data_IF_267136888788
#
_entry.id   IF_267136888788
#
_cell.length_a   1.000
_cell.length_b   1.000
_cell.length_c   1.000
_cell.angle_alpha   90.00
_cell.angle_beta   90.00
_cell.angle_gamma   90.00
#
_symmetry.space_group_name_H-M   'P 1'
#
loop_
_entity.id
_entity.type
_entity.pdbx_description
1 polymer ?
#
# COMPACT_ATOMS: atom_id res chain seq x y z
N UNK A 1 -64.07 -68.22 -57.65
CA UNK A 1 -63.09 -68.26 -57.12
C UNK A 1 -62.71 -66.29 -57.37
N UNK A 2 -63.57 -65.38 -57.65
CA UNK A 2 -63.29 -63.66 -58.40
C UNK A 2 -63.51 -63.20 -56.32
N UNK A 3 -64.21 -63.94 -55.57
CA UNK A 3 -64.88 -63.22 -54.15
C UNK A 3 -63.72 -63.25 -52.98
N UNK A 4 -62.93 -64.70 -53.59
CA UNK A 4 -61.70 -65.24 -52.57
C UNK A 4 -60.57 -64.39 -52.99
N UNK A 5 -60.29 -63.70 -54.09
CA UNK A 5 -59.00 -62.97 -54.28
C UNK A 5 -59.71 -61.74 -53.59
N UNK A 6 -60.17 -61.06 -53.52
CA UNK A 6 -60.27 -59.70 -53.34
C UNK A 6 -60.33 -59.71 -51.46
N UNK A 7 -60.52 -60.42 -51.12
CA UNK A 7 -60.93 -60.56 -49.69
C UNK A 7 -59.24 -60.69 -49.32
N UNK A 8 -58.18 -61.81 -49.70
CA UNK A 8 -56.93 -61.83 -49.58
C UNK A 8 -56.56 -60.19 -50.07
N UNK A 9 -56.87 -59.58 -50.99
CA UNK A 9 -56.42 -58.28 -51.48
C UNK A 9 -56.38 -57.50 -50.07
N UNK A 10 -57.81 -57.27 -50.35
CA UNK A 10 -57.83 -56.45 -48.79
C UNK A 10 -57.44 -56.84 -47.83
N UNK A 11 -57.17 -57.99 -46.92
CA UNK A 11 -56.10 -58.68 -45.83
C UNK A 11 -54.73 -57.93 -46.14
N UNK A 12 -54.55 -58.18 -47.18
CA UNK A 12 -52.77 -57.79 -47.60
C UNK A 12 -52.77 -56.65 -47.18
N UNK A 13 -53.57 -55.23 -48.06
CA UNK A 13 -53.49 -54.24 -47.88
C UNK A 13 -53.68 -53.74 -46.51
N UNK A 14 -54.40 -54.05 -45.73
CA UNK A 14 -54.97 -53.89 -44.44
C UNK A 14 -53.62 -54.05 -43.66
N UNK A 15 -52.84 -55.14 -43.67
CA UNK A 15 -51.86 -56.05 -42.98
C UNK A 15 -50.94 -54.65 -43.09
N UNK A 16 -50.49 -53.95 -44.88
CA UNK A 16 -49.38 -53.33 -45.28
C UNK A 16 -49.67 -52.00 -44.46
N UNK A 17 -50.66 -51.41 -44.44
CA UNK A 17 -51.33 -50.05 -44.18
C UNK A 17 -50.89 -50.34 -42.07
N UNK A 18 -51.16 -51.26 -41.42
CA UNK A 18 -50.90 -52.14 -40.23
C UNK A 18 -49.54 -51.86 -39.69
N UNK A 19 -48.66 -52.76 -40.61
CA UNK A 19 -47.14 -52.43 -40.51
C UNK A 19 -45.99 -50.90 -40.64
N UNK A 20 -46.67 -50.51 -41.85
CA UNK A 20 -46.64 -48.91 -41.89
C UNK A 20 -46.18 -48.08 -41.06
N UNK A 21 -47.97 -48.23 -40.81
CA UNK A 21 -48.30 -46.83 -39.40
C UNK A 21 -47.57 -47.52 -38.01
N UNK A 22 -47.74 -48.89 -37.57
CA UNK A 22 -46.71 -49.18 -36.58
C UNK A 22 -45.22 -48.99 -36.71
N UNK A 23 -44.66 -48.75 -37.82
CA UNK A 23 -43.02 -48.67 -37.84
C UNK A 23 -42.71 -47.12 -37.61
N UNK A 24 -43.55 -45.94 -38.27
CA UNK A 24 -44.00 -44.64 -38.32
C UNK A 24 -43.92 -44.57 -36.53
N UNK A 25 -44.96 -44.91 -36.36
CA UNK A 25 -44.96 -44.50 -34.64
C UNK A 25 -44.02 -45.24 -33.88
N UNK A 26 -43.46 -46.21 -34.22
CA UNK A 26 -41.72 -46.94 -33.23
C UNK A 26 -41.15 -46.19 -33.56
N UNK A 27 -40.89 -45.50 -34.59
CA UNK A 27 -39.88 -44.66 -35.32
C UNK A 27 -40.03 -43.02 -34.18
N UNK A 28 -41.37 -42.86 -34.35
CA UNK A 28 -41.58 -41.57 -33.85
C UNK A 28 -41.52 -41.14 -32.15
N UNK A 29 -41.62 -42.78 -31.73
CA UNK A 29 -41.79 -43.07 -30.15
C UNK A 29 -40.30 -43.05 -30.06
N UNK A 30 -39.64 -44.13 -30.97
CA UNK A 30 -37.88 -43.73 -30.52
C UNK A 30 -37.12 -42.54 -30.67
N UNK A 31 -37.48 -41.39 -31.62
CA UNK A 31 -37.25 -40.66 -32.28
C UNK A 31 -37.46 -39.64 -30.66
N UNK A 32 -38.99 -39.40 -30.13
CA UNK A 32 -39.14 -38.57 -28.98
C UNK A 32 -38.75 -39.48 -27.65
N UNK A 33 -38.11 -40.42 -28.13
CA UNK A 33 -37.37 -40.73 -26.33
C UNK A 33 -35.83 -40.28 -26.66
N UNK A 34 -35.58 -40.62 -27.42
CA UNK A 34 -34.15 -40.16 -28.20
C UNK A 34 -33.96 -38.28 -27.74
N UNK A 35 -34.91 -37.55 -27.91
CA UNK A 35 -34.96 -36.41 -27.67
C UNK A 35 -35.17 -35.89 -25.99
N UNK A 36 -35.74 -36.84 -25.58
CA UNK A 36 -36.16 -36.70 -23.82
C UNK A 36 -34.89 -37.06 -23.40
N UNK A 37 -33.84 -38.00 -24.12
CA UNK A 37 -32.55 -38.41 -23.16
C UNK A 37 -31.63 -37.72 -23.25
N UNK A 38 -31.48 -36.80 -24.83
CA UNK A 38 -30.81 -35.76 -25.07
C UNK A 38 -31.24 -34.54 -24.36
N UNK A 39 -32.22 -34.24 -23.84
CA UNK A 39 -32.66 -33.24 -22.63
C UNK A 39 -32.73 -33.40 -21.67
N UNK A 40 -32.33 -34.66 -21.30
CA UNK A 40 -32.46 -35.05 -20.06
C UNK A 40 -30.75 -34.73 -19.71
N UNK A 41 -29.99 -35.51 -20.50
CA UNK A 41 -28.43 -35.42 -20.55
C UNK A 41 -28.25 -33.89 -20.60
N UNK A 42 -28.52 -33.10 -21.78
CA UNK A 42 -28.45 -31.21 -21.53
C UNK A 42 -28.54 -30.62 -20.36
N UNK A 43 -29.64 -31.36 -19.68
CA UNK A 43 -30.43 -30.72 -18.69
C UNK A 43 -29.68 -30.93 -17.73
N UNK A 44 -29.17 -32.23 -17.06
CA UNK A 44 -28.33 -32.68 -15.98
C UNK A 44 -27.26 -32.12 -16.22
N UNK A 45 -26.03 -31.71 -17.39
CA UNK A 45 -25.38 -31.66 -17.40
C UNK A 45 -25.13 -29.93 -17.58
N UNK A 46 -26.00 -29.12 -17.79
CA UNK A 46 -26.40 -27.76 -17.24
C UNK A 46 -27.04 -27.27 -15.82
N UNK A 47 -27.83 -28.41 -14.95
CA UNK A 47 -27.64 -28.42 -13.83
C UNK A 47 -26.98 -28.70 -12.94
N UNK A 48 -25.80 -29.57 -13.30
CA UNK A 48 -24.46 -29.52 -12.62
C UNK A 48 -23.19 -28.56 -12.95
N UNK A 49 -23.56 -27.95 -14.19
CA UNK A 49 -22.20 -27.05 -14.32
C UNK A 49 -23.26 -25.46 -13.38
N UNK A 50 -24.42 -25.20 -13.16
CA UNK A 50 -25.14 -24.16 -12.97
C UNK A 50 -24.28 -24.10 -11.35
N UNK A 51 -24.49 -24.87 -10.70
CA UNK A 51 -23.68 -24.59 -8.93
C UNK A 51 -21.78 -24.28 -9.39
N UNK A 52 -21.66 -24.91 -10.69
CA UNK A 52 -20.20 -24.23 -10.35
C UNK A 52 -19.67 -23.36 -11.08
N UNK A 53 -20.74 -23.02 -12.20
CA UNK A 53 -20.59 -21.46 -12.30
C UNK A 53 -20.48 -20.24 -11.32
N UNK A 54 -22.12 -20.70 -10.75
CA UNK A 54 -22.31 -19.74 -9.24
C UNK A 54 -21.05 -19.58 -8.44
N UNK A 55 -20.32 -20.84 -8.13
CA UNK A 55 -19.26 -21.10 -7.29
C UNK A 55 -18.34 -20.07 -8.10
N UNK A 56 -17.63 -20.11 -9.41
CA UNK A 56 -16.48 -18.90 -9.85
C UNK A 56 -16.95 -17.71 -9.57
N UNK A 57 -18.29 -17.21 -9.85
CA UNK A 57 -18.75 -16.09 -9.79
C UNK A 57 -18.76 -15.52 -8.67
N UNK A 58 -18.96 -16.29 -7.41
CA UNK A 58 -19.14 -16.14 -6.06
C UNK A 58 -17.47 -15.58 -5.44
N UNK A 59 -16.61 -16.75 -5.65
CA UNK A 59 -15.43 -16.67 -5.58
C UNK A 59 -14.82 -15.60 -5.87
N UNK A 60 -14.85 -14.96 -7.51
CA UNK A 60 -14.30 -13.52 -8.11
C UNK A 60 -14.90 -12.58 -7.66
N UNK A 61 -15.95 -12.61 -7.24
CA UNK A 61 -16.75 -11.29 -5.97
C UNK A 61 -16.38 -11.46 -5.00
N UNK A 62 -15.94 -12.48 -4.43
CA UNK A 62 -15.44 -12.33 -2.96
C UNK A 62 -13.96 -12.04 -3.36
N UNK A 63 -13.02 -12.21 -4.07
CA UNK A 63 -11.94 -11.62 -4.64
C UNK A 63 -11.26 -10.38 -4.93
N UNK A 64 -12.40 -9.85 -5.68
CA UNK A 64 -12.68 -8.53 -6.05
C UNK A 64 -13.06 -7.58 -4.78
N UNK A 65 -14.13 -8.27 -3.93
CA UNK A 65 -14.13 -7.14 -2.65
C UNK A 65 -13.07 -7.01 -1.67
N UNK A 66 -12.48 -8.31 -1.16
CA UNK A 66 -11.33 -8.25 -0.19
C UNK A 66 -10.23 -7.45 -1.04
N UNK A 67 -9.84 -7.23 -2.33
CA UNK A 67 -8.78 -6.46 -3.27
C UNK A 67 -9.47 -5.31 -3.16
N UNK A 68 -10.67 -4.84 -2.98
CA UNK A 68 -10.91 -3.60 -3.00
C UNK A 68 -10.48 -2.97 -1.26
N UNK A 69 -10.96 -4.17 -0.45
CA UNK A 69 -11.08 -3.70 1.45
C UNK A 69 -9.66 -3.24 1.50
N UNK A 70 -8.66 -3.79 0.76
CA UNK A 70 -7.66 -3.92 1.14
C UNK A 70 -6.97 -2.77 0.29
N UNK A 71 -7.14 -2.34 -1.16
CA UNK A 71 -6.70 -1.07 -1.41
C UNK A 71 -6.87 0.04 -0.71
N UNK A 72 -8.32 0.48 0.04
CA UNK A 72 -9.32 1.15 0.84
C UNK A 72 -8.29 1.08 2.08
N UNK A 73 -7.69 -0.10 2.61
CA UNK A 73 -7.22 -0.35 4.17
C UNK A 73 -5.77 0.36 3.55
N UNK A 74 -5.02 0.21 2.53
CA UNK A 74 -3.54 0.75 2.57
C UNK A 74 -3.86 2.31 2.31
N UNK A 75 -4.82 2.74 2.07
CA UNK A 75 -5.26 4.14 1.50
C UNK A 75 -5.53 4.94 2.61
N UNK A 76 -5.70 3.75 3.68
CA UNK A 76 -6.01 4.75 4.94
C UNK A 76 -4.68 4.72 5.85
N UNK A 77 -4.02 3.55 5.76
CA UNK A 77 -2.51 3.54 6.30
C UNK A 77 -1.75 4.26 5.78
N UNK A 78 -1.94 4.38 4.42
CA UNK A 78 -0.78 6.00 3.82
C UNK A 78 -0.94 7.40 4.91
N UNK A 79 -2.54 7.51 4.69
CA UNK A 79 -3.00 8.59 4.95
C UNK A 79 -2.43 9.01 6.55
N UNK A 80 -2.78 8.11 7.49
CA UNK A 80 -2.39 7.67 9.02
C UNK A 80 -0.84 7.88 8.90
N UNK A 81 0.01 7.17 7.99
CA UNK A 81 1.62 7.41 7.97
C UNK A 81 1.74 8.67 8.12
N UNK A 82 1.15 9.73 6.61
CA UNK A 82 1.57 11.03 6.37
C UNK A 82 1.31 11.44 8.15
N UNK A 83 0.17 11.37 8.62
CA UNK A 83 -0.18 12.37 9.60
C UNK A 83 0.94 12.09 10.77
N UNK A 84 1.09 10.90 10.90
CA UNK A 84 2.60 10.49 12.10
C UNK A 84 3.77 11.37 11.57
N UNK A 85 4.05 11.25 10.44
CA UNK A 85 5.28 11.82 10.09
C UNK A 85 5.21 13.32 10.27
N UNK A 86 3.43 14.16 10.12
CA UNK A 86 3.77 15.27 10.31
C UNK A 86 3.88 15.69 12.05
N UNK A 87 3.60 14.67 12.62
CA UNK A 87 3.28 14.75 14.28
C UNK A 87 5.04 14.67 14.35
N UNK A 88 5.79 13.74 13.53
CA UNK A 88 7.05 13.55 14.33
C UNK A 88 8.20 14.88 13.91
N UNK A 89 7.50 15.15 12.31
CA UNK A 89 8.31 16.57 12.63
C UNK A 89 8.26 17.83 13.44
N UNK A 90 6.90 18.13 13.42
CA UNK A 90 6.39 18.91 15.02
C UNK A 90 6.42 18.97 16.11
N UNK A 91 7.39 17.69 16.65
CA UNK A 91 7.92 17.50 17.23
C UNK A 91 9.31 17.52 18.08
N UNK A 92 10.01 17.05 16.79
CA UNK A 92 11.37 17.74 16.85
C UNK A 92 11.99 19.00 16.67
N UNK A 93 10.66 19.88 15.49
CA UNK A 93 10.95 21.37 15.66
C UNK A 93 10.48 21.68 17.15
N UNK A 94 9.40 21.42 17.89
CA UNK A 94 9.85 21.50 19.39
C UNK A 94 10.59 21.82 20.15
N UNK A 95 10.86 20.56 20.36
CA UNK A 95 12.49 20.20 20.82
C UNK A 95 13.77 20.83 20.24
N UNK A 96 13.48 21.31 19.03
CA UNK A 96 15.06 21.75 18.77
C UNK A 96 14.67 23.75 19.38
N UNK A 97 13.62 23.73 19.01
CA UNK A 97 13.45 25.27 19.56
C UNK A 97 13.18 25.83 20.47
N UNK A 98 12.40 25.15 21.17
CA UNK A 98 11.90 25.17 22.51
C UNK A 98 13.23 24.70 23.59
N UNK A 99 13.67 23.20 23.02
CA UNK A 99 14.20 22.13 24.59
C UNK A 99 15.96 22.76 24.48
N UNK A 100 16.44 22.59 23.55
CA UNK A 100 17.97 22.75 22.95
C UNK A 100 18.20 24.75 23.41
N UNK A 101 17.53 25.26 22.80
CA UNK A 101 17.42 26.89 22.88
C UNK A 101 17.57 27.54 24.29
N UNK A 102 16.56 26.60 25.20
CA UNK A 102 16.57 26.45 26.58
C UNK A 102 18.03 26.19 27.36
N UNK A 103 18.61 25.25 26.42
CA UNK A 103 19.50 24.53 27.34
C UNK A 103 20.66 25.46 27.29
N UNK A 104 20.85 26.49 26.12
CA UNK A 104 21.82 27.18 24.95
C UNK A 104 21.80 28.15 26.55
N UNK A 105 20.81 28.85 26.45
CA UNK A 105 20.54 29.71 27.12
C UNK A 105 20.68 29.23 28.45
N UNK A 106 20.62 28.82 29.21
CA UNK A 106 21.19 28.32 30.44
C UNK A 106 22.77 28.47 30.52
N UNK A 107 23.53 27.56 29.75
CA UNK A 107 24.69 27.42 29.42
C UNK A 107 24.89 29.19 29.28
N UNK A 108 25.00 29.83 28.70
CA UNK A 108 25.41 31.32 28.27
C UNK A 108 24.90 32.09 30.15
N UNK A 109 24.13 31.98 30.29
CA UNK A 109 23.93 32.27 31.90
C UNK A 109 24.85 31.88 33.16
N UNK A 110 25.44 30.13 33.23
CA UNK A 110 26.33 29.49 33.87
C UNK A 110 27.92 29.98 33.80
N UNK A 111 27.83 30.09 31.87
CA UNK A 111 29.24 30.94 31.79
C UNK A 111 29.57 32.48 32.01
N UNK A 112 28.37 33.24 32.57
CA UNK A 112 28.35 35.03 32.66
C UNK A 112 29.02 34.60 34.43
N UNK A 113 28.21 34.09 34.89
CA UNK A 113 28.49 32.94 36.29
C UNK A 113 29.46 32.56 36.88
N UNK A 114 30.54 32.64 35.60
CA UNK A 114 31.82 31.80 35.72
C UNK A 114 31.71 30.38 36.10
N UNK A 115 30.25 29.83 36.19
CA UNK A 115 29.78 28.25 36.82
C UNK A 115 30.00 27.18 35.51
N UNK A 116 30.32 25.97 35.95
CA UNK A 116 30.81 24.86 34.61
C UNK A 116 29.34 24.70 34.51
N UNK A 117 28.38 24.56 33.59
CA UNK A 117 26.81 24.55 32.91
C UNK A 117 26.67 22.57 32.69
N UNK A 118 26.32 22.08 33.46
CA UNK A 118 25.78 20.76 33.65
C UNK A 118 23.99 21.05 33.38
N UNK A 119 23.87 20.59 32.28
CA UNK A 119 21.99 20.30 31.95
C UNK A 119 21.74 19.00 31.28
N UNK A 120 20.80 18.83 31.18
CA UNK A 120 19.83 17.34 30.56
C UNK A 120 18.76 18.16 30.15
N UNK A 121 18.70 17.45 28.63
CA UNK A 121 17.28 17.12 27.94
C UNK A 121 17.67 16.30 27.03
N UNK A 122 16.22 16.15 26.80
CA UNK A 122 15.82 14.94 26.36
C UNK A 122 15.37 14.66 24.85
N UNK A 123 15.64 14.16 23.79
CA UNK A 123 15.25 13.90 22.46
C UNK A 123 13.82 13.12 22.94
N UNK A 124 12.70 13.77 22.46
CA UNK A 124 11.25 12.98 21.98
C UNK A 124 11.34 12.17 21.34
N UNK A 125 11.15 10.53 21.94
CA UNK A 125 10.94 9.81 21.28
C UNK A 125 9.65 9.67 21.04
N UNK A 126 9.09 9.96 19.72
CA UNK A 126 7.46 9.49 19.78
C UNK A 126 7.72 8.10 19.39
N UNK A 127 6.01 7.12 19.41
CA UNK A 127 5.72 5.71 18.93
C UNK A 127 5.73 6.20 17.41
N UNK A 128 6.89 5.30 17.13
CA UNK A 128 7.10 5.33 15.37
C UNK A 128 6.25 4.38 15.11
N UNK A 129 5.73 4.86 14.01
CA UNK A 129 5.15 3.79 13.36
C UNK A 129 5.44 2.75 12.64
N UNK A 130 4.98 1.51 12.29
CA UNK A 130 5.08 1.13 11.12
C UNK A 130 3.97 0.21 10.79
N UNK A 131 4.33 0.18 9.47
CA UNK A 131 2.73 -0.46 8.48
C UNK A 131 2.87 -2.36 8.99
N UNK A 132 1.40 -2.52 9.50
CA UNK A 132 1.06 -4.20 9.11
C UNK A 132 1.86 -4.60 8.27
N UNK A 133 2.68 -5.77 8.55
CA UNK A 133 3.38 -6.30 7.45
C UNK A 133 2.13 -7.14 6.64
N UNK A 134 0.89 -7.45 7.08
CA UNK A 134 0.02 -8.47 6.10
C UNK A 134 -0.26 -7.13 5.46
N UNK A 135 -1.14 -5.95 5.37
CA UNK A 135 -1.30 -4.74 4.47
C UNK A 135 -0.28 -4.97 3.43
N UNK A 136 1.18 -4.46 3.67
CA UNK A 136 2.29 -4.52 2.81
C UNK A 136 2.30 -6.10 2.00
N UNK A 137 2.13 -6.94 2.44
CA UNK A 137 2.57 -8.20 1.17
C UNK A 137 1.22 -8.74 0.59
N UNK A 138 -0.04 -7.90 1.50
CA UNK A 138 -1.32 -8.29 -0.01
C UNK A 138 -1.26 -7.21 -1.84
N UNK A 139 -1.35 -8.34 -2.40
CA UNK A 139 -0.87 -7.50 -3.25
C UNK A 139 -2.42 -6.56 -4.04
N UNK A 140 -1.88 -5.33 -4.67
CA UNK A 140 -2.44 -4.60 -5.35
C UNK A 140 -2.32 -4.65 -7.05
N UNK A 141 -2.22 -6.04 -7.21
CA UNK A 141 -2.24 -6.14 -8.79
C UNK A 141 -1.24 -5.41 -9.91
N UNK A 142 -0.69 -4.27 -9.66
CA UNK A 142 -0.22 -3.13 -10.21
C UNK A 142 1.37 -3.35 -9.40
N UNK A 143 2.48 -3.84 -10.41
CA UNK A 143 4.04 -3.99 -9.97
C UNK A 143 4.62 -2.12 -9.87
N UNK A 144 4.23 -1.44 -10.43
CA UNK A 144 4.18 0.18 -9.89
C UNK A 144 3.98 0.45 -8.19
N UNK A 145 2.99 0.27 -8.52
CA UNK A 145 2.53 0.24 -6.71
C UNK A 145 3.31 -0.86 -5.74
N UNK A 146 3.39 -1.74 -6.25
CA UNK A 146 4.13 -2.73 -5.04
C UNK A 146 5.26 -2.58 -4.95
N UNK A 147 6.45 -1.68 -6.38
CA UNK A 147 7.12 -0.88 -5.94
C UNK A 147 7.87 0.21 -5.32
N UNK A 148 6.26 1.02 -5.05
CA UNK A 148 6.21 1.94 -3.91
C UNK A 148 6.04 1.67 -3.06
N UNK A 149 5.55 0.82 -2.55
CA UNK A 149 4.83 -0.17 -1.43
C UNK A 149 5.91 -0.48 -0.35
N UNK A 150 7.00 -1.22 -1.52
CA UNK A 150 8.28 -1.85 -0.80
C UNK A 150 9.50 -0.67 -0.58
N UNK A 151 9.55 0.44 -1.07
CA UNK A 151 10.38 1.53 -0.67
C UNK A 151 9.61 2.06 0.02
N UNK A 152 8.05 2.46 0.39
CA UNK A 152 7.52 3.31 1.60
C UNK A 152 7.83 2.28 2.91
N UNK A 153 7.75 0.60 2.93
CA UNK A 153 7.97 -0.28 4.03
C UNK A 153 9.34 -0.44 4.07
N UNK A 154 10.56 -0.44 3.39
CA UNK A 154 11.74 -0.19 3.82
C UNK A 154 11.71 1.02 4.10
N UNK A 155 11.50 2.33 4.00
CA UNK A 155 11.79 3.75 4.41
C UNK A 155 10.88 3.54 6.31
N UNK A 156 10.13 3.14 6.37
CA UNK A 156 9.17 2.84 7.39
C UNK A 156 9.89 2.39 8.60
N UNK A 157 10.77 1.25 8.43
CA UNK A 157 11.75 0.05 9.16
C UNK A 157 12.52 1.77 9.56
N UNK A 158 13.42 2.12 8.80
CA UNK A 158 14.60 2.88 8.91
C UNK A 158 14.68 4.25 9.45
N UNK A 159 13.59 4.96 9.49
CA UNK A 159 13.36 6.04 10.62
C UNK A 159 12.92 5.62 11.91
N UNK A 160 12.53 5.16 12.64
CA UNK A 160 12.44 4.34 14.09
C UNK A 160 14.05 4.62 14.45
N UNK A 161 15.21 3.58 13.70
CA UNK A 161 16.42 3.69 14.14
C UNK A 161 17.55 4.65 13.49
N UNK A 162 16.87 5.81 12.43
CA UNK A 162 17.28 6.79 12.33
C UNK A 162 17.10 7.99 13.90
N UNK A 163 15.70 7.75 14.47
CA UNK A 163 15.21 8.28 15.49
C UNK A 163 15.95 8.27 16.62
N UNK A 164 16.20 7.11 16.92
CA UNK A 164 16.84 6.34 18.03
C UNK A 164 18.68 6.30 18.44
N UNK A 165 18.94 6.77 17.09
CA UNK A 165 20.20 7.09 16.70
C UNK A 165 20.40 8.75 16.96
N UNK A 166 19.84 9.44 16.96
CA UNK A 166 19.97 10.84 17.22
C UNK A 166 19.74 11.21 18.33
N UNK A 167 19.20 10.06 19.14
CA UNK A 167 18.72 10.45 20.69
C UNK A 167 19.57 9.58 21.18
N UNK A 168 20.49 8.57 21.07
CA UNK A 168 21.67 8.36 21.76
C UNK A 168 22.52 9.47 21.67
N UNK A 169 23.15 9.94 19.95
CA UNK A 169 23.51 10.73 19.95
C UNK A 169 23.74 11.93 21.01
N UNK A 170 22.43 12.40 21.34
CA UNK A 170 22.57 13.84 21.76
C UNK A 170 22.89 13.07 23.39
N UNK A 171 22.17 12.06 23.69
CA UNK A 171 22.38 11.35 25.08
C UNK A 171 23.99 11.37 25.86
N UNK A 172 24.98 10.99 24.48
CA UNK A 172 26.17 11.20 24.74
C UNK A 172 26.96 12.09 24.80
N UNK A 173 26.50 13.40 23.78
CA UNK A 173 26.73 14.63 24.05
C UNK A 173 26.31 15.28 25.42
N UNK A 174 25.59 15.19 25.74
CA UNK A 174 25.44 15.53 27.66
C UNK A 174 25.90 14.59 28.42
N UNK A 175 25.80 13.53 28.25
CA UNK A 175 26.60 12.53 29.14
C UNK A 175 28.03 12.99 29.00
N UNK A 176 28.82 12.99 28.15
CA UNK A 176 30.07 13.81 27.77
C UNK A 176 30.62 14.79 28.59
N UNK A 177 29.56 16.13 28.31
CA UNK A 177 29.75 17.61 28.71
C UNK A 177 29.52 17.11 30.45
N UNK A 178 28.53 16.57 30.90
CA UNK A 178 28.28 16.10 32.33
C UNK A 178 29.51 15.61 32.89
N UNK A 179 30.60 14.67 32.46
CA UNK A 179 31.61 14.35 32.91
C UNK A 179 32.82 15.73 32.79
N UNK A 180 32.44 15.82 31.42
CA UNK A 180 34.20 16.84 31.80
C UNK A 180 33.69 18.30 32.65
N UNK A 181 32.52 18.55 33.02
CA UNK A 181 31.91 19.62 33.98
C UNK A 181 31.84 19.03 35.37
N UNK A 182 31.51 18.24 35.78
CA UNK A 182 32.15 17.20 37.60
C UNK A 182 33.38 17.48 37.54
N UNK A 183 34.17 16.68 36.50
CA UNK A 183 35.75 16.20 36.68
C UNK A 183 36.11 17.52 36.41
N UNK A 184 35.82 18.82 36.17
CA UNK A 184 36.50 20.26 36.00
C UNK A 184 37.50 20.09 35.12
N UNK A 185 37.43 19.13 33.89
CA UNK A 185 39.10 18.72 33.29
C UNK A 185 39.60 20.46 32.92
N UNK A 186 38.80 21.23 32.63
CA UNK A 186 39.00 22.39 31.80
C UNK A 186 38.43 23.82 32.61
N UNK A 187 39.10 24.66 32.00
CA UNK A 187 38.24 25.96 32.59
C UNK A 187 36.23 26.23 32.09
N UNK A 188 36.08 26.75 33.43
CA UNK A 188 35.05 26.91 32.87
C UNK A 188 34.10 27.29 31.81
N UNK A 189 35.24 28.78 31.28
CA UNK A 189 34.81 29.59 30.18
C UNK A 189 34.64 28.54 28.99
N UNK A 190 35.92 27.72 28.79
CA UNK A 190 36.33 26.43 28.02
C UNK A 190 35.09 25.39 27.85
N UNK A 191 35.37 24.96 29.03
CA UNK A 191 33.97 24.17 29.05
C UNK A 191 32.84 24.34 28.47
N UNK A 192 32.13 25.33 28.90
CA UNK A 192 31.12 25.98 28.17
C UNK A 192 30.67 26.35 26.53
N UNK A 193 31.76 26.80 26.40
CA UNK A 193 32.42 27.37 25.09
C UNK A 193 32.27 25.85 24.64
N UNK A 194 32.79 24.99 24.94
CA UNK A 194 32.84 23.92 23.91
C UNK A 194 31.17 22.94 24.22
N UNK A 195 30.48 22.67 24.77
CA UNK A 195 29.32 22.49 25.07
C UNK A 195 28.31 23.00 24.14
N UNK A 196 28.36 24.92 23.87
CA UNK A 196 27.50 25.71 22.89
C UNK A 196 28.00 25.26 21.74
N UNK A 197 29.27 24.92 21.55
CA UNK A 197 29.52 24.60 20.66
C UNK A 197 28.91 23.18 19.85
N UNK A 198 29.50 22.51 20.63
CA UNK A 198 28.53 20.89 20.37
C UNK A 198 27.18 20.74 19.79
N UNK A 199 26.17 21.65 20.82
CA UNK A 199 24.71 21.58 20.45
C UNK A 199 24.64 22.41 19.21
N UNK A 200 25.54 23.53 18.74
CA UNK A 200 25.52 24.00 17.54
C UNK A 200 25.83 22.92 16.46
N UNK A 201 26.47 22.09 16.50
CA UNK A 201 27.33 20.98 15.22
C UNK A 201 25.89 20.23 15.44
N UNK A 202 25.47 19.86 16.51
CA UNK A 202 23.80 18.60 16.69
C UNK A 202 23.18 19.28 15.89
N UNK A 203 22.76 20.47 16.18
CA UNK A 203 21.41 21.13 15.44
C UNK A 203 21.89 21.44 14.03
N UNK A 204 23.18 21.62 13.86
CA UNK A 204 23.65 21.98 12.13
C UNK A 204 22.96 19.96 11.47
N UNK A 205 23.86 19.24 12.24
CA UNK A 205 23.38 18.15 12.07
C UNK A 205 21.85 17.34 11.74
N UNK A 206 21.04 17.75 12.84
CA UNK A 206 19.58 17.25 12.74
C UNK A 206 18.65 18.23 11.28
N UNK A 207 19.34 19.49 11.84
CA UNK A 207 18.64 20.33 10.30
C UNK A 207 18.67 19.44 8.64
N UNK A 208 20.24 19.04 8.21
CA UNK A 208 20.23 18.58 7.32
C UNK A 208 19.78 17.60 7.15
N UNK A 209 20.05 16.61 7.82
CA UNK A 209 19.78 15.19 8.03
C UNK A 209 18.25 15.06 8.22
N UNK A 210 17.44 15.52 8.66
CA UNK A 210 16.08 15.09 9.13
C UNK A 210 15.51 16.09 8.68
N UNK A 211 15.74 17.02 8.85
CA UNK A 211 14.06 18.39 8.01
C UNK A 211 14.86 18.42 6.89
N UNK A 212 15.68 18.44 6.27
CA UNK A 212 16.09 18.90 4.85
C UNK A 212 15.86 18.09 3.98
N UNK A 213 16.00 16.63 4.19
CA UNK A 213 16.48 15.19 3.97
C UNK A 213 15.43 14.08 3.70
N UNK A 214 15.68 13.35 5.39
CA UNK A 214 14.93 12.72 5.71
C UNK A 214 12.98 12.45 5.71
N UNK A 215 12.65 13.16 6.22
CA UNK A 215 11.44 13.74 6.32
C UNK A 215 10.56 13.84 5.12
N UNK A 216 11.69 14.74 4.18
CA UNK A 216 11.17 14.89 3.09
C UNK A 216 10.91 13.84 2.05
N UNK A 217 12.03 13.15 1.71
CA UNK A 217 12.26 11.91 1.27
C UNK A 217 11.20 10.87 1.65
N UNK A 218 10.92 10.90 2.72
CA UNK A 218 9.88 10.12 2.88
C UNK A 218 9.06 10.17 2.84
N UNK A 219 8.34 11.74 2.66
CA UNK A 219 6.59 12.23 2.45
C UNK A 219 6.72 11.63 1.31
N UNK A 220 7.36 12.33 -0.18
CA UNK A 220 7.39 12.13 -1.37
C UNK A 220 7.21 10.45 -1.62
N UNK A 221 7.98 9.41 -0.91
CA UNK A 221 7.61 8.07 -1.00
C UNK A 221 6.01 7.82 -0.69
N UNK A 222 5.67 8.18 0.66
CA UNK A 222 4.64 8.23 1.11
C UNK A 222 3.26 8.67 0.22
N UNK A 223 3.61 9.92 -0.29
CA UNK A 223 2.37 10.79 -0.82
C UNK A 223 2.57 9.96 -2.91
N UNK A 224 3.45 9.67 -3.04
CA UNK A 224 3.80 9.09 -4.37
C UNK A 224 2.81 7.97 -4.61
N UNK A 225 3.07 7.00 -3.37
CA UNK A 225 2.13 5.81 -3.32
C UNK A 225 0.44 5.90 -3.13
N UNK A 226 0.64 7.41 -2.37
CA UNK A 226 -1.18 7.27 -1.81
C UNK A 226 -1.91 8.25 -3.55
N UNK A 227 -1.03 8.87 -4.16
CA UNK A 227 -1.70 9.10 -5.62
C UNK A 227 -1.73 8.33 -6.47
N UNK A 228 -0.81 7.19 -6.55
CA UNK A 228 -0.94 6.05 -7.58
C UNK A 228 -1.62 5.43 -6.93
N UNK A 229 -2.45 5.15 -6.02
CA UNK A 229 -3.16 4.22 -5.22
C UNK A 229 -4.79 4.59 -5.71
N UNK A 230 -4.81 6.28 -4.95
CA UNK A 230 -6.01 7.06 -5.70
C UNK A 230 -6.34 7.00 -6.84
N UNK A 231 -5.38 6.65 -7.67
CA UNK A 231 -5.68 6.84 -9.29
C UNK A 231 -5.91 5.74 -9.98
N UNK A 232 -5.33 4.94 -9.35
CA UNK A 232 -5.96 3.26 -9.50
C UNK A 232 -7.13 3.27 -8.38
N UNK A 233 -7.68 3.57 -7.66
CA UNK A 233 -9.15 3.39 -7.53
C UNK A 233 -9.73 3.75 -7.71
N UNK A 234 -9.45 5.16 -8.67
CA UNK A 234 -10.84 5.71 -9.62
C UNK A 234 -10.85 5.13 -10.71
N UNK A 235 -9.60 4.89 -11.59
CA UNK A 235 -10.22 4.34 -12.96
C UNK A 235 -10.21 2.40 -12.64
N UNK A 236 -9.86 2.07 -11.88
CA UNK A 236 -10.33 0.77 -11.17
C UNK A 236 -9.44 -0.34 -12.06
N UNK A 237 -9.18 -1.37 -11.87
CA UNK A 237 -7.78 -2.32 -11.84
C UNK A 237 -7.67 -2.68 -13.09
N UNK A 238 -9.00 -2.81 -14.47
CA UNK A 238 -8.88 -3.36 -15.68
C UNK A 238 -8.39 -1.99 -16.51
N UNK A 239 -9.31 -0.47 -16.67
CA UNK A 239 -8.45 0.28 -17.27
C UNK A 239 -6.70 0.63 -16.64
N UNK A 240 -6.67 0.61 -15.13
CA UNK A 240 -5.17 1.01 -14.52
C UNK A 240 -4.41 0.08 -15.71
N UNK A 241 -4.56 -1.51 -15.73
CA UNK A 241 -3.74 -2.28 -16.41
C UNK A 241 -3.17 -2.14 -18.47
N UNK A 242 -4.97 -1.23 -18.27
CA UNK A 242 -4.44 -0.95 -19.86
C UNK A 242 -4.00 0.60 -20.62
N UNK A 243 -3.91 1.03 -19.56
CA UNK A 243 -3.40 2.83 -19.59
C UNK A 243 -1.92 2.28 -18.67
N UNK A 244 -1.72 1.83 -18.15
CA UNK A 244 -0.32 1.81 -17.75
C UNK A 244 0.13 -0.31 -17.92
N UNK A 245 0.13 -0.29 -19.45
CA UNK A 245 1.06 -2.03 -20.01
C UNK A 245 1.97 -2.77 -19.17
N UNK A 246 2.21 -3.44 -18.74
CA UNK A 246 3.09 -3.65 -17.77
C UNK A 246 3.70 -4.93 -18.77
N UNK A 247 5.26 -4.62 -19.04
CA UNK A 247 5.99 -5.92 -19.64
C UNK A 247 6.82 -6.16 -18.52
N UNK A 248 7.05 -7.35 -17.71
CA UNK A 248 8.75 -7.44 -17.28
C UNK A 248 9.78 -7.81 -18.05
N UNK A 249 11.19 -7.72 -18.06
CA UNK A 249 11.63 -7.00 -16.35
C UNK A 249 11.39 -5.63 -16.65
N UNK A 250 11.63 -4.93 -15.20
CA UNK A 250 11.82 -3.35 -15.56
C UNK A 250 12.85 -3.22 -16.58
N UNK A 251 12.25 -1.70 -17.42
CA UNK A 251 13.53 -0.82 -17.72
C UNK A 251 12.94 -0.05 -17.17
N UNK A 252 13.91 0.65 -16.47
CA UNK A 252 14.26 2.20 -15.18
C UNK A 252 12.99 3.23 -16.42
N UNK A 253 13.20 3.12 -17.58
CA UNK A 253 12.42 4.01 -18.38
C UNK A 253 11.21 4.07 -18.46
N UNK A 254 10.35 3.04 -17.67
CA UNK A 254 8.65 3.25 -17.46
C UNK A 254 8.71 3.72 -16.40
N UNK A 255 8.95 2.69 -15.15
CA UNK A 255 9.43 3.51 -14.17
C UNK A 255 9.46 5.16 -13.38
N UNK A 256 10.07 5.14 -14.63
CA UNK A 256 10.70 7.08 -14.77
C UNK A 256 9.54 7.49 -15.48
N UNK A 257 8.89 7.18 -16.61
CA UNK A 257 7.46 7.87 -17.32
C UNK A 257 6.35 7.69 -16.02
N UNK A 258 6.49 6.81 -15.57
CA UNK A 258 5.33 6.71 -14.15
C UNK A 258 5.58 7.64 -13.37
N UNK A 259 6.77 7.61 -12.78
CA UNK A 259 7.43 9.03 -11.74
C UNK A 259 6.63 10.07 -12.36
N UNK A 260 7.41 10.59 -13.59
CA UNK A 260 7.24 11.77 -14.53
C UNK A 260 5.55 12.29 -14.71
N UNK A 261 4.45 11.09 -15.19
CA UNK A 261 3.27 11.11 -15.19
C UNK A 261 2.81 11.71 -13.76
N UNK A 262 3.36 10.87 -12.80
CA UNK A 262 2.58 11.69 -10.96
C UNK A 262 3.20 12.56 -10.54
N UNK A 263 3.95 12.98 -11.11
CA UNK A 263 5.07 14.61 -10.41
C UNK A 263 4.02 15.48 -9.82
N UNK A 264 3.15 15.64 -11.12
CA UNK A 264 2.45 17.24 -11.14
C UNK A 264 1.31 17.21 -9.60
N UNK A 265 0.66 16.05 -10.11
CA UNK A 265 -0.26 15.60 -8.52
C UNK A 265 0.05 14.98 -7.25
N UNK A 266 1.70 14.65 -7.47
CA UNK A 266 2.19 14.52 -6.47
C UNK A 266 2.87 15.99 -5.69
N UNK A 267 3.25 16.48 -6.36
CA UNK A 267 4.29 18.13 -6.07
C UNK A 267 2.61 18.78 -5.62
N UNK A 268 1.72 18.52 -6.24
CA UNK A 268 0.30 19.81 -5.42
C UNK A 268 0.08 18.88 -4.26
N UNK A 269 -0.06 17.87 -4.42
CA UNK A 269 -0.51 16.87 -2.64
C UNK A 269 0.13 17.63 -1.99
N UNK A 270 1.51 17.23 -1.91
CA UNK A 270 3.26 17.90 -1.21
C UNK A 270 2.73 19.34 -0.63
N UNK A 271 2.30 20.62 -1.85
CA UNK A 271 1.96 21.72 -1.58
C UNK A 271 1.01 22.09 -1.02
N UNK A 272 0.09 21.35 -0.49
CA UNK A 272 -1.12 21.29 0.14
C UNK A 272 -0.81 20.89 1.45
N UNK A 273 -0.17 19.68 1.46
CA UNK A 273 0.23 19.34 3.05
C UNK A 273 1.29 20.05 3.67
N UNK A 274 1.96 21.12 2.91
CA UNK A 274 3.14 22.11 3.78
C UNK A 274 2.89 22.65 4.83
N UNK A 275 1.30 22.91 4.72
CA UNK A 275 0.69 23.81 5.92
C UNK A 275 1.09 22.71 7.48
N UNK A 276 0.76 21.38 7.11
CA UNK A 276 1.05 20.90 8.01
C UNK A 276 2.37 20.35 8.64
N UNK A 277 3.37 20.89 7.61
CA UNK A 277 4.88 20.63 8.05
C UNK A 277 5.84 21.82 8.18
N UNK A 278 6.30 21.04 9.32
CA UNK A 278 7.77 22.54 9.93
C UNK A 278 8.58 23.01 8.73
N UNK A 279 9.08 21.32 8.42
CA UNK A 279 10.18 21.23 7.57
C UNK A 279 9.92 21.83 6.26
N UNK A 280 11.46 22.24 5.83
CA UNK A 280 11.37 22.90 4.24
C UNK A 280 11.00 21.60 3.40
N UNK A 281 10.15 21.35 3.25
CA UNK A 281 9.61 20.04 2.51
C UNK A 281 10.21 20.36 0.76
N UNK A 282 11.63 19.92 0.38
CA UNK A 282 12.25 20.84 -0.76
C UNK A 282 11.28 19.94 -1.96
N UNK A 283 11.19 20.81 -3.05
CA UNK A 283 10.14 20.58 -4.61
C UNK A 283 11.42 19.58 -5.49
#
# INVERSE_FOLDING_TARGET
>A
MKKIFIFIFLIMLGCSWLTGFYWHIIKSISFINLLDHWQQLVGSFLGALTPIGLFLINEEYQRRKKQKDHLILLEKSLVLAINNLAGIDKMLHIFFDTSINNLKNGIIADSAAGRYSVGQAFVPLSSTFSFDREIMWETTNSSYIENLKLDVFSTSQELPLLLQDISRQFDRTINLNTQVGIGKLNSPDMHNKIFLQNLDEFKIFLSKQIFEHNIPVYLKKLVSTLVALQKMNKLGLKKWRQTFPFKPPFSNDVSDKMTEYFKKEVDEYISNLQKDFTSKLSH
#
